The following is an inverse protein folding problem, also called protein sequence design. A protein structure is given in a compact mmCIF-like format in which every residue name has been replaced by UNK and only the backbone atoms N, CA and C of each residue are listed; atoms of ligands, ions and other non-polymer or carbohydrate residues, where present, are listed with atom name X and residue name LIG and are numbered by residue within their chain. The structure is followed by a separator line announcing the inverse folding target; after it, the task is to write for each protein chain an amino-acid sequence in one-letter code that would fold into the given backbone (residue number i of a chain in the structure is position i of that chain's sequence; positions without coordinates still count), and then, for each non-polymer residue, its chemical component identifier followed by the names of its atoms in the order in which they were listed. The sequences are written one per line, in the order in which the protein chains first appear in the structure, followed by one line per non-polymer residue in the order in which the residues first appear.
data_IF_353782938579
#
_entry.id   IF_353782938579
#
_cell.length_a   1.000
_cell.length_b   1.000
_cell.length_c   1.000
_cell.angle_alpha   90.00
_cell.angle_beta   90.00
_cell.angle_gamma   90.00
#
_symmetry.space_group_name_H-M   'P 1'
#
loop_
_entity.id
_entity.type
_entity.pdbx_description
1 polymer ?
#
# COMPACT_ATOMS: atom_id res chain seq x y z
N UNK A 1 5.68 16.93 -7.30
CA UNK A 1 5.80 18.17 -6.93
C UNK A 1 6.12 18.75 -5.29
N UNK A 2 6.37 20.15 -5.59
CA UNK A 2 6.58 20.41 -4.20
C UNK A 2 5.73 21.53 -3.81
N UNK A 3 5.48 21.40 -2.16
CA UNK A 3 4.44 22.34 -1.49
C UNK A 3 4.46 23.99 -2.20
N UNK A 4 5.55 24.46 -2.58
CA UNK A 4 6.25 25.58 -2.84
C UNK A 4 4.86 26.19 -4.29
N UNK A 5 4.72 24.74 -5.36
CA UNK A 5 4.10 24.87 -6.71
C UNK A 5 2.73 24.68 -6.45
N UNK A 6 2.62 24.12 -5.60
CA UNK A 6 0.82 23.43 -5.40
C UNK A 6 0.01 24.37 -3.85
N UNK A 7 1.06 25.07 -3.34
CA UNK A 7 0.61 26.38 -2.38
C UNK A 7 0.76 25.21 -0.85
N UNK A 8 0.57 25.40 0.58
CA UNK A 8 1.14 24.72 1.72
C UNK A 8 -0.53 25.04 2.61
N UNK A 9 -1.92 24.92 1.90
CA UNK A 9 -2.93 24.87 2.45
C UNK A 9 -3.65 23.40 1.90
N UNK A 10 -4.47 22.77 2.45
CA UNK A 10 -5.12 21.57 2.20
C UNK A 10 -6.05 21.90 0.62
N UNK A 11 -6.76 23.41 0.74
CA UNK A 11 -7.48 23.75 -0.20
C UNK A 11 -6.71 24.09 -1.21
N UNK A 12 -5.44 24.65 -1.52
CA UNK A 12 -4.25 24.57 -2.37
C UNK A 12 -3.38 23.52 -3.45
N UNK A 13 -3.37 22.64 -2.24
CA UNK A 13 -2.86 21.29 -2.58
C UNK A 13 -4.37 20.50 -3.35
N UNK A 14 -5.42 20.10 -2.69
CA UNK A 14 -6.40 19.74 -3.71
C UNK A 14 -6.65 20.57 -5.11
N UNK A 15 -6.70 21.96 -5.04
CA UNK A 15 -7.12 22.18 -6.76
C UNK A 15 -5.58 21.95 -7.25
N UNK A 16 -4.60 22.18 -7.16
CA UNK A 16 -3.88 21.21 -7.86
C UNK A 16 -4.25 19.92 -8.35
N UNK A 17 -4.06 19.06 -7.12
CA UNK A 17 -4.49 17.31 -7.64
C UNK A 17 -5.78 17.63 -8.69
N UNK A 18 -7.16 18.70 -8.54
CA UNK A 18 -8.15 19.14 -9.50
C UNK A 18 -7.63 19.29 -10.89
N UNK A 19 -6.80 19.82 -11.24
CA UNK A 19 -6.00 20.58 -12.39
C UNK A 19 -5.68 19.37 -12.84
N UNK A 20 -4.68 18.45 -12.32
CA UNK A 20 -4.36 17.68 -12.84
C UNK A 20 -5.15 16.42 -13.14
N UNK A 21 -6.24 15.89 -12.90
CA UNK A 21 -7.33 15.28 -12.60
C UNK A 21 -8.06 15.63 -14.21
N UNK A 22 -8.27 16.70 -13.90
CA UNK A 22 -9.14 17.53 -15.37
C UNK A 22 -8.53 16.76 -16.87
N UNK A 23 -7.03 17.20 -16.40
CA UNK A 23 -6.54 16.76 -18.15
C UNK A 23 -6.43 15.14 -18.28
N UNK A 24 -6.40 14.42 -19.17
CA UNK A 24 -6.31 12.83 -19.42
C UNK A 24 -5.01 13.13 -19.38
N UNK A 25 -3.79 13.73 -19.53
CA UNK A 25 -2.83 13.48 -19.97
C UNK A 25 -2.02 13.52 -18.60
N UNK A 26 -2.16 14.31 -17.76
CA UNK A 26 -1.87 14.36 -16.49
C UNK A 26 -2.84 13.96 -15.66
N UNK A 27 -3.61 12.99 -15.50
CA UNK A 27 -5.08 12.60 -14.66
C UNK A 27 -4.22 11.67 -13.74
N UNK A 28 -3.77 11.73 -12.36
CA UNK A 28 -3.39 10.92 -11.73
C UNK A 28 -4.60 9.32 -11.39
N UNK A 29 -3.75 8.42 -11.33
CA UNK A 29 -4.10 6.75 -10.89
C UNK A 29 -4.06 7.05 -9.59
N UNK A 30 -2.78 7.44 -8.68
CA UNK A 30 -2.01 7.65 -7.69
C UNK A 30 -1.76 9.11 -7.04
N UNK A 31 -2.22 9.66 -5.50
CA UNK A 31 -1.41 10.20 -4.99
C UNK A 31 -0.95 10.00 -3.97
N UNK A 32 0.30 10.39 -3.83
CA UNK A 32 1.14 9.95 -2.72
C UNK A 32 2.01 11.68 -2.37
N UNK A 33 1.37 11.50 -1.13
CA UNK A 33 1.98 12.60 0.20
C UNK A 33 3.03 12.45 0.81
N UNK A 34 4.25 13.03 0.90
CA UNK A 34 5.73 13.00 0.98
C UNK A 34 5.41 13.96 2.16
N UNK A 35 5.50 14.08 3.20
CA UNK A 35 5.46 14.90 4.84
C UNK A 35 4.43 14.75 5.43
N UNK A 36 4.88 14.94 6.79
CA UNK A 36 3.59 14.46 7.78
C UNK A 36 2.99 15.61 7.90
N UNK A 37 2.01 16.35 8.34
CA UNK A 37 0.68 17.26 8.95
C UNK A 37 1.21 18.97 8.47
N UNK A 38 2.68 19.03 9.63
CA UNK A 38 3.74 20.51 9.50
C UNK A 38 4.18 20.60 7.84
N UNK A 39 4.26 19.64 6.90
CA UNK A 39 4.59 19.72 5.75
C UNK A 39 3.48 20.14 4.65
N UNK A 40 2.35 18.70 4.91
CA UNK A 40 1.36 18.60 4.02
C UNK A 40 0.12 18.63 4.82
N UNK A 41 -1.03 19.58 4.76
CA UNK A 41 -1.98 19.63 5.65
C UNK A 41 -3.29 18.15 5.21
N UNK A 42 -4.11 18.30 6.48
CA UNK A 42 -4.62 16.65 5.90
C UNK A 42 -5.87 17.90 6.25
N UNK A 43 -7.47 16.94 6.03
CA UNK A 43 -8.84 17.07 6.28
C UNK A 43 -9.13 16.79 7.94
N UNK A 44 -10.11 17.63 8.17
CA UNK A 44 -11.22 16.96 9.27
C UNK A 44 -11.94 17.17 9.08
N UNK A 45 -13.03 15.77 9.09
CA UNK A 45 -14.93 15.80 9.07
C UNK A 45 -15.35 16.16 9.76
N UNK A 46 -16.41 16.88 9.53
CA UNK A 46 -17.43 17.58 10.37
C UNK A 46 -18.81 16.92 10.63
N UNK A 47 -19.15 15.73 10.16
CA UNK A 47 -20.27 14.64 10.52
C UNK A 47 -20.33 14.21 11.47
N UNK A 48 -19.21 13.96 12.93
CA UNK A 48 -18.88 13.60 13.82
C UNK A 48 -18.43 14.47 14.89
N UNK A 49 -19.52 14.44 16.36
CA UNK A 49 -18.66 15.04 17.03
C UNK A 49 -17.01 14.86 17.78
N UNK A 50 -16.54 13.93 16.71
CA UNK A 50 -15.20 13.44 17.05
C UNK A 50 -14.25 14.23 16.43
N UNK A 51 -14.58 14.79 15.40
CA UNK A 51 -13.71 15.39 14.29
C UNK A 51 -12.60 13.97 13.92
N UNK A 52 -11.80 14.37 12.99
CA UNK A 52 -10.42 13.18 12.61
C UNK A 52 -9.90 13.27 11.58
N UNK A 53 -8.94 13.59 11.53
CA UNK A 53 -7.93 13.53 10.41
C UNK A 53 -7.89 12.53 9.62
N UNK A 54 -7.98 12.88 8.23
CA UNK A 54 -8.10 12.29 6.65
C UNK A 54 -7.67 12.62 5.20
N UNK A 55 -6.87 12.33 4.53
CA UNK A 55 -6.43 12.66 3.44
C UNK A 55 -7.51 12.37 2.48
N UNK A 56 -8.64 11.12 2.52
CA UNK A 56 -9.60 10.89 1.67
C UNK A 56 -9.71 11.95 0.99
N UNK A 57 -10.69 13.54 0.88
CA UNK A 57 -10.92 14.52 0.35
C UNK A 57 -9.86 15.01 -0.77
N UNK A 58 -8.75 14.50 -0.76
CA UNK A 58 -7.99 15.19 -1.69
C UNK A 58 -8.25 14.07 -3.04
N UNK A 59 -9.32 13.23 -2.94
CA UNK A 59 -9.24 12.02 -3.69
C UNK A 59 -10.95 12.44 -4.64
N UNK A 60 -11.66 13.33 -3.87
CA UNK A 60 -13.25 13.66 -4.68
C UNK A 60 -12.72 15.06 -5.60
N UNK A 61 -12.82 14.28 -6.58
CA UNK A 61 -12.31 14.96 -7.96
C UNK A 61 -13.23 15.02 -9.26
N UNK A 62 -14.12 13.96 -8.92
CA UNK A 62 -15.48 13.91 -9.75
C UNK A 62 -16.55 13.55 -9.30
N UNK A 63 -17.79 14.23 -10.15
CA UNK A 63 -19.30 14.06 -8.98
C UNK A 63 -18.90 15.18 -7.72
N UNK A 64 -20.21 15.10 -7.52
CA UNK A 64 -20.41 16.08 -6.23
C UNK A 64 -21.32 15.40 -4.79
N UNK A 65 -20.30 14.27 -4.55
CA UNK A 65 -20.13 12.94 -3.62
C UNK A 65 -18.64 12.93 -2.91
N UNK A 66 -18.88 12.03 -1.79
CA UNK A 66 -17.77 11.31 -0.87
C UNK A 66 -16.93 10.27 -1.41
N UNK A 67 -16.86 9.79 -2.49
CA UNK A 67 -16.61 8.80 -2.90
C UNK A 67 -15.49 9.15 -3.85
N UNK A 68 -14.28 8.60 -3.77
CA UNK A 68 -12.45 8.55 -3.95
C UNK A 68 -12.58 8.16 -5.38
N UNK A 69 -11.89 9.19 -6.26
CA UNK A 69 -11.62 8.96 -7.59
C UNK A 69 -10.07 8.62 -8.08
N UNK A 70 -9.56 8.64 -6.78
CA UNK A 70 -8.18 8.19 -7.13
C UNK A 70 -7.18 7.15 -5.77
N UNK A 71 -6.56 6.57 -5.98
CA UNK A 71 -5.68 5.70 -4.67
C UNK A 71 -4.90 6.93 -4.08
N UNK A 72 -4.76 6.74 -2.43
CA UNK A 72 -4.15 7.79 -1.94
C UNK A 72 -3.44 7.00 -0.49
N UNK A 73 -2.29 7.51 -0.22
CA UNK A 73 -1.19 7.27 1.00
C UNK A 73 -0.71 8.28 1.35
N UNK A 74 -0.31 8.39 2.17
CA UNK A 74 1.04 9.33 2.74
C UNK A 74 2.39 8.86 3.22
N UNK A 75 3.28 8.82 2.75
CA UNK A 75 4.84 8.25 3.10
C UNK A 75 4.77 9.74 4.28
N UNK A 76 4.18 9.49 5.54
CA UNK A 76 4.51 10.47 6.54
C UNK A 76 5.80 10.16 7.60
N UNK A 77 6.60 11.47 7.36
CA UNK A 77 7.98 11.49 7.47
C UNK A 77 8.26 12.86 7.82
N UNK A 78 9.06 13.09 8.83
CA UNK A 78 9.54 14.53 9.13
C UNK A 78 10.65 14.73 8.82
N UNK A 79 11.88 13.71 8.89
CA UNK A 79 12.82 13.91 8.48
C UNK A 79 13.73 13.19 7.23
N UNK A 80 14.71 13.57 6.61
CA UNK A 80 15.52 12.90 5.76
C UNK A 80 15.80 11.70 5.72
N UNK A 81 16.15 11.07 7.48
CA UNK A 81 16.21 9.50 7.68
C UNK A 81 15.04 8.89 7.80
N UNK A 82 13.94 9.15 8.43
CA UNK A 82 12.59 8.70 8.24
C UNK A 82 12.33 8.49 6.27
N UNK A 83 12.28 9.40 5.85
CA UNK A 83 12.13 9.41 4.40
C UNK A 83 12.83 8.32 3.55
N UNK A 84 14.55 8.75 3.66
CA UNK A 84 15.60 7.73 3.22
C UNK A 84 15.00 5.98 4.16
N UNK A 85 14.46 5.48 5.73
CA UNK A 85 14.25 4.23 5.80
C UNK A 85 13.38 3.91 5.21
N UNK A 86 12.54 4.82 5.07
CA UNK A 86 10.72 4.46 4.48
C UNK A 86 11.02 3.68 2.54
N UNK A 87 11.69 5.05 2.09
CA UNK A 87 12.03 4.46 0.69
C UNK A 87 13.20 3.43 0.58
N UNK A 88 14.20 2.96 1.05
CA UNK A 88 14.95 1.90 1.39
C UNK A 88 13.53 0.52 1.67
N UNK A 89 12.68 0.49 2.08
CA UNK A 89 11.81 -0.64 2.40
C UNK A 89 11.58 -0.80 1.11
N UNK A 90 10.64 0.21 0.83
CA UNK A 90 10.36 0.17 -0.80
C UNK A 90 11.08 -0.76 -2.06
N UNK A 91 12.48 0.05 -2.15
CA UNK A 91 13.05 -0.48 -2.63
C UNK A 91 13.51 -2.15 -2.36
N UNK A 92 13.52 -2.01 -1.25
CA UNK A 92 13.59 -3.42 -0.91
C UNK A 92 12.68 -4.64 -0.80
N UNK A 93 11.50 -4.30 -1.13
CA UNK A 93 10.64 -4.92 -1.42
C UNK A 93 9.63 -5.00 -2.80
N UNK A 94 10.08 -3.68 -3.48
CA UNK A 94 9.72 -3.72 -4.96
C UNK A 94 10.52 -4.24 -6.04
N UNK A 95 11.64 -4.01 -6.00
CA UNK A 95 13.23 -4.07 -6.29
C UNK A 95 13.68 -5.47 -5.86
N UNK A 96 14.03 -5.64 -4.89
CA UNK A 96 15.31 -6.40 -4.21
C UNK A 96 14.62 -7.70 -3.56
N UNK A 97 13.13 -8.02 -3.55
CA UNK A 97 11.93 -8.80 -2.80
C UNK A 97 13.00 -10.57 -3.38
N UNK A 98 13.23 -11.30 -2.18
CA UNK A 98 13.26 -12.96 -2.79
C UNK A 98 12.13 -13.41 -3.40
N UNK A 99 12.82 -14.12 -4.34
CA UNK A 99 11.81 -15.15 -5.11
C UNK A 99 11.99 -16.75 -4.99
N UNK A 100 12.61 -17.14 -3.94
CA UNK A 100 13.60 -18.55 -3.13
C UNK A 100 12.58 -18.66 -2.38
N UNK A 101 12.03 -19.45 -2.69
CA UNK A 101 11.41 -20.23 -1.14
C UNK A 101 11.27 -20.29 0.04
N UNK A 102 12.62 -20.91 0.50
CA UNK A 102 13.09 -20.33 1.58
C UNK A 102 13.57 -18.78 2.10
N UNK A 103 14.34 -18.14 1.46
CA UNK A 103 14.33 -16.50 2.07
C UNK A 103 12.72 -16.05 1.65
N UNK A 104 11.98 -16.47 0.47
CA UNK A 104 10.56 -15.73 0.99
C UNK A 104 9.77 -16.22 1.38
N UNK A 105 9.42 -17.46 2.11
CA UNK A 105 8.44 -18.18 2.50
C UNK A 105 7.66 -17.36 3.90
N UNK A 106 8.17 -15.90 4.15
CA UNK A 106 7.75 -15.13 5.17
C UNK A 106 6.53 -14.60 4.21
N UNK A 107 6.17 -14.28 2.87
CA UNK A 107 5.37 -14.01 1.61
C UNK A 107 4.57 -15.21 2.05
N UNK A 108 4.46 -16.13 2.14
CA UNK A 108 3.16 -17.05 2.57
C UNK A 108 2.77 -16.76 4.11
N UNK A 109 3.02 -16.35 4.44
CA UNK A 109 2.66 -16.13 6.26
C UNK A 109 1.87 -14.95 6.98
N UNK A 110 0.84 -15.19 7.46
CA UNK A 110 -0.17 -13.96 7.87
C UNK A 110 -0.11 -14.29 8.99
N UNK A 111 -0.22 -13.31 9.41
CA UNK A 111 -0.84 -12.38 11.16
C UNK A 111 -1.66 -11.83 11.36
N UNK A 112 -2.77 -12.54 12.06
CA UNK A 112 -3.98 -12.72 12.34
C UNK A 112 -4.76 -12.44 13.50
N UNK A 113 -4.50 -11.52 13.89
CA UNK A 113 -5.18 -11.28 15.91
C UNK A 113 -6.82 -10.74 15.68
N UNK A 114 -7.40 -11.27 16.47
CA UNK A 114 -8.95 -10.95 16.68
C UNK A 114 -9.31 -10.50 18.21
N UNK A 115 -8.98 -9.64 18.87
CA UNK A 115 -9.48 -9.13 20.55
C UNK A 115 -10.46 -9.69 20.76
N UNK A 116 -11.35 -10.39 21.04
CA UNK A 116 -12.50 -10.17 21.41
C UNK A 116 -13.15 -9.40 23.07
N UNK A 117 -12.35 -9.33 23.75
CA UNK A 117 -11.98 -8.80 25.21
C UNK A 117 -13.21 -7.84 24.91
N UNK A 118 -13.15 -6.56 24.39
CA UNK A 118 -14.06 -5.52 24.60
C UNK A 118 -14.82 -5.22 22.89
N UNK A 119 -14.26 -5.52 22.08
CA UNK A 119 -14.98 -5.41 20.55
C UNK A 119 -15.84 -6.55 20.46
N UNK A 120 -15.95 -7.54 20.84
CA UNK A 120 -16.57 -8.56 20.95
C UNK A 120 -16.20 -9.85 19.66
N UNK A 121 -16.77 -10.96 19.93
CA UNK A 121 -16.57 -11.91 18.81
C UNK A 121 -16.49 -12.04 17.19
N UNK A 122 -16.63 -10.74 16.49
CA UNK A 122 -16.67 -10.11 15.82
C UNK A 122 -15.38 -10.23 15.16
N UNK A 123 -14.20 -10.00 15.97
CA UNK A 123 -13.53 -9.42 15.79
C UNK A 123 -12.38 -10.89 14.82
N UNK A 124 -12.91 -12.04 15.97
CA UNK A 124 -12.02 -12.85 15.34
C UNK A 124 -13.12 -13.42 14.23
N UNK A 125 -14.46 -13.10 14.25
CA UNK A 125 -15.03 -13.66 12.66
C UNK A 125 -14.13 -13.21 11.91
N UNK A 126 -13.68 -11.83 11.42
CA UNK A 126 -13.24 -11.16 10.61
C UNK A 126 -11.86 -11.63 10.53
N UNK A 127 -10.82 -11.97 11.26
CA UNK A 127 -9.76 -12.42 11.18
C UNK A 127 -9.79 -14.23 10.54
N UNK A 128 -11.20 -14.78 10.81
CA UNK A 128 -11.46 -15.96 9.80
C UNK A 128 -12.25 -15.79 8.61
N UNK A 129 -12.44 -14.53 7.98
CA UNK A 129 -12.84 -14.26 7.27
C UNK A 129 -11.80 -13.92 6.52
N UNK A 130 -11.03 -13.26 6.63
CA UNK A 130 -9.32 -12.90 6.07
C UNK A 130 -8.65 -14.54 5.63
N UNK A 131 -8.45 -15.03 6.76
CA UNK A 131 -8.10 -16.62 6.66
C UNK A 131 -8.99 -17.49 5.38
N UNK A 132 -9.98 -17.37 5.42
CA UNK A 132 -10.90 -18.29 4.33
C UNK A 132 -10.40 -17.54 2.74
N UNK A 133 -10.73 -16.11 2.65
CA UNK A 133 -10.48 -15.18 1.14
C UNK A 133 -8.71 -16.75 1.05
N UNK A 134 -7.42 -15.79 2.05
CA UNK A 134 -6.21 -16.20 1.37
C UNK A 134 -6.10 -17.46 1.21
N UNK A 135 -6.58 -18.66 1.59
CA UNK A 135 -6.44 -20.08 1.78
C UNK A 135 -6.74 -20.43 0.03
N UNK A 136 -8.30 -19.47 -0.26
CA UNK A 136 -8.86 -19.94 -1.47
C UNK A 136 -7.90 -19.32 -2.82
N UNK A 137 -6.90 -18.71 -2.71
CA UNK A 137 -6.05 -17.55 -3.66
C UNK A 137 -4.90 -18.33 -3.58
N UNK A 138 -4.38 -18.52 -2.64
CA UNK A 138 -2.89 -19.39 -2.39
C UNK A 138 -3.33 -20.14 -1.03
N UNK A 139 -3.18 -22.31 -1.36
CA UNK A 139 -3.17 -22.37 -0.63
C UNK A 139 -2.17 -22.87 0.37
N UNK A 140 -0.77 -22.37 -0.30
CA UNK A 140 0.43 -22.61 0.84
C UNK A 140 0.49 -21.77 1.60
N UNK A 141 -0.56 -20.96 1.86
CA UNK A 141 -0.25 -20.12 3.27
C UNK A 141 -0.47 -20.36 4.51
N UNK A 142 0.19 -19.99 5.76
CA UNK A 142 0.36 -20.45 6.76
C UNK A 142 0.03 -19.07 8.03
N UNK A 143 -0.45 -19.42 8.57
CA UNK A 143 -1.33 -18.52 9.94
C UNK A 143 -0.78 -18.49 11.57
N UNK A 144 -0.33 -17.18 11.51
CA UNK A 144 -0.51 -16.89 13.02
C UNK A 144 -1.69 -16.30 13.60
N UNK A 145 -2.16 -17.59 14.55
CA UNK A 145 -3.65 -16.73 14.67
C UNK A 145 -3.65 -16.58 16.45
N UNK A 146 -4.36 -15.63 16.88
CA UNK A 146 -4.15 -15.31 18.05
C UNK A 146 -5.73 -14.33 18.75
N UNK A 147 -6.41 -14.99 19.48
CA UNK A 147 -8.01 -14.90 19.87
C UNK A 147 -8.46 -14.64 21.15
N UNK A 148 -7.72 -15.02 21.70
CA UNK A 148 -7.40 -15.29 23.83
C UNK A 148 -6.74 -14.27 24.29
N UNK A 149 -5.28 -14.29 24.31
CA UNK A 149 -4.67 -13.32 25.48
C UNK A 149 -3.14 -13.25 25.09
N UNK A 150 -2.53 -12.77 25.49
CA UNK A 150 -0.78 -12.71 24.96
C UNK A 150 -0.62 -12.35 23.51
N UNK A 151 -1.55 -11.19 23.30
CA UNK A 151 -1.63 -11.05 22.30
C UNK A 151 -0.56 -9.91 21.67
N UNK A 152 0.24 -9.17 22.60
CA UNK A 152 1.35 -7.89 22.46
C UNK A 152 3.10 -9.22 21.97
N UNK A 153 2.91 -10.33 23.06
CA UNK A 153 4.10 -11.42 22.69
C UNK A 153 3.80 -11.96 21.30
N UNK A 154 2.37 -12.17 20.62
CA UNK A 154 2.24 -12.83 19.35
C UNK A 154 2.41 -12.16 18.35
N UNK A 155 2.08 -10.76 18.49
CA UNK A 155 2.02 -9.97 17.55
C UNK A 155 4.26 -9.60 17.37
N UNK A 156 4.28 -9.77 18.47
CA UNK A 156 5.86 -8.88 18.38
C UNK A 156 6.89 -9.90 17.97
N UNK A 157 6.65 -11.62 18.26
CA UNK A 157 7.06 -12.73 17.75
C UNK A 157 6.71 -12.88 16.31
N UNK A 158 5.22 -12.52 15.65
CA UNK A 158 4.84 -13.02 14.46
C UNK A 158 5.56 -12.05 13.52
N UNK A 159 5.93 -10.92 13.72
CA UNK A 159 6.33 -9.36 13.20
C UNK A 159 7.64 -10.29 12.40
N UNK A 160 8.70 -10.74 13.65
CA UNK A 160 10.05 -10.85 13.72
C UNK A 160 10.36 -12.02 13.27
N UNK A 161 9.31 -12.94 13.00
CA UNK A 161 9.29 -13.86 12.45
C UNK A 161 9.24 -13.76 10.87
N UNK A 162 9.06 -12.91 10.27
CA UNK A 162 8.36 -12.51 9.41
C UNK A 162 7.03 -12.35 8.52
N UNK A 163 6.02 -12.14 8.19
CA UNK A 163 5.10 -12.13 7.54
C UNK A 163 4.50 -10.97 6.51
N UNK A 164 3.84 -11.46 5.72
CA UNK A 164 3.65 -10.14 4.28
C UNK A 164 2.57 -9.67 4.98
N UNK A 165 1.04 -10.24 5.46
CA UNK A 165 -0.06 -9.05 6.31
C UNK A 165 -0.19 -9.69 7.15
N UNK A 166 -0.56 -8.43 8.06
CA UNK A 166 -0.83 -8.47 9.35
C UNK A 166 -2.28 -7.76 9.41
N UNK A 167 -3.10 -8.72 10.20
CA UNK A 167 -4.45 -7.97 10.49
C UNK A 167 -4.39 -8.01 12.04
N UNK A 168 -5.32 -6.53 12.36
CA UNK A 168 -5.43 -6.71 13.97
C UNK A 168 -6.62 -6.32 13.59
N UNK A 169 -7.63 -7.14 15.03
CA UNK A 169 -9.14 -5.83 15.20
C UNK A 169 -9.17 -6.54 16.71
N UNK A 170 -9.63 -5.36 17.48
CA UNK A 170 -9.91 -5.27 18.76
C UNK A 170 -9.93 -4.12 19.51
N UNK A 171 -9.78 -3.49 20.40
CA UNK A 171 -10.03 -1.93 20.96
C UNK A 171 -8.71 -1.41 21.14
N UNK A 172 -8.62 0.10 21.46
CA UNK A 172 -7.78 0.87 21.64
C UNK A 172 -7.16 0.28 22.24
N UNK A 173 -5.63 1.10 22.13
CA UNK A 173 -4.03 0.38 22.92
C UNK A 173 -4.12 -0.98 22.68
N UNK A 174 -4.76 -1.70 21.24
CA UNK A 174 -4.22 -3.01 20.25
C UNK A 174 -3.66 -3.76 21.07
N UNK A 175 -4.04 -3.91 22.46
CA UNK A 175 -4.16 -5.20 23.42
C UNK A 175 -2.55 -5.51 24.01
N UNK A 176 -2.21 -4.18 24.47
CA UNK A 176 -1.23 -4.33 24.92
C UNK A 176 0.07 -3.83 23.84
N UNK A 177 0.20 -3.98 22.96
CA UNK A 177 1.02 -3.85 21.95
C UNK A 177 1.18 -2.12 21.35
N UNK A 178 2.61 -2.14 20.66
CA UNK A 178 2.82 -0.68 20.14
C UNK A 178 4.11 -1.31 19.14
N UNK A 179 4.24 -0.36 18.21
CA UNK A 179 5.27 -0.87 17.37
C UNK A 179 6.37 0.00 18.04
N UNK A 180 7.64 -1.00 17.66
CA UNK A 180 8.81 -0.08 19.24
C UNK A 180 9.97 -0.39 18.19
N UNK A 181 11.19 -0.54 18.74
CA UNK A 181 12.99 -0.86 19.02
C UNK A 181 12.54 -2.22 18.78
N UNK A 182 11.71 -2.68 19.30
CA UNK A 182 11.80 -4.90 19.61
C UNK A 182 11.29 -5.47 18.13
N UNK A 183 10.89 -4.74 17.10
CA UNK A 183 10.76 -5.00 16.41
C UNK A 183 12.04 -5.55 15.78
N UNK A 184 12.68 -6.40 14.60
CA UNK A 184 13.97 -6.61 14.55
C UNK A 184 13.28 -7.81 12.98
N UNK A 185 12.76 -7.79 12.13
CA UNK A 185 12.12 -8.56 11.20
C UNK A 185 13.03 -8.05 10.16
N UNK A 186 13.65 -7.04 9.97
CA UNK A 186 14.43 -6.87 8.92
C UNK A 186 13.84 -6.39 7.61
N UNK A 187 14.21 -7.24 6.83
CA UNK A 187 13.46 -6.88 5.22
C UNK A 187 11.82 -7.55 4.87
N UNK A 188 12.07 -8.07 5.76
CA UNK A 188 10.21 -8.91 5.89
C UNK A 188 8.93 -8.68 6.30
N UNK A 189 8.77 -7.10 5.61
CA UNK A 189 8.19 -6.57 6.02
C UNK A 189 6.31 -6.51 5.46
N UNK A 190 5.72 -6.53 6.28
CA UNK A 190 4.27 -6.85 6.39
C UNK A 190 3.59 -5.23 5.61
N UNK A 191 2.95 -5.88 4.83
CA UNK A 191 1.53 -4.67 4.51
C UNK A 191 0.15 -4.63 5.84
N UNK A 192 0.21 -3.71 6.36
CA UNK A 192 -0.66 -3.82 8.32
C UNK A 192 -2.01 -3.25 7.74
N UNK A 193 -2.87 -3.90 8.58
CA UNK A 193 -4.11 -3.36 8.53
C UNK A 193 -4.54 -3.68 10.01
N UNK A 194 -4.56 -2.58 10.90
CA UNK A 194 -4.69 -2.33 12.46
C UNK A 194 -6.14 -1.89 12.66
N UNK A 195 -7.24 -2.06 12.37
CA UNK A 195 -8.20 -0.89 12.53
C UNK A 195 -8.67 -0.86 13.75
N UNK A 196 -8.54 -0.15 14.34
CA UNK A 196 -9.15 0.28 15.81
C UNK A 196 -8.92 1.94 16.08
N UNK A 197 -9.42 2.08 17.37
CA UNK A 197 -9.52 3.78 17.38
C UNK A 197 -7.79 4.31 17.22
N UNK A 198 -7.93 5.27 17.42
CA UNK A 198 -6.36 6.00 17.53
C UNK A 198 -4.94 5.39 16.69
N UNK A 199 -5.67 4.50 15.90
CA UNK A 199 -4.06 3.66 15.39
C UNK A 199 -3.52 4.62 14.26
N UNK A 200 -4.89 5.26 13.63
CA UNK A 200 -3.91 6.32 12.07
C UNK A 200 -4.21 7.20 12.66
N UNK A 201 -3.95 7.59 13.72
CA UNK A 201 -4.15 9.34 14.54
C UNK A 201 -2.84 9.80 13.46
N UNK A 202 -2.69 10.91 12.41
CA UNK A 202 -1.41 11.55 12.21
C UNK A 202 -1.18 13.26 12.19
N UNK A 203 -2.92 13.75 12.79
CA UNK A 203 -3.18 14.65 13.06
C UNK A 203 -2.01 15.68 14.42
N UNK A 204 -1.50 16.46 13.78
CA UNK A 204 -0.47 17.62 14.82
C UNK A 204 -0.78 17.15 16.05
N UNK A 205 -2.45 17.31 16.35
CA UNK A 205 -2.90 17.30 17.94
C UNK A 205 -2.83 16.58 18.37
N UNK A 206 -2.41 14.88 17.91
CA UNK A 206 -2.48 13.88 18.66
C UNK A 206 -1.34 12.51 18.75
N UNK A 207 -0.34 13.60 18.02
CA UNK A 207 1.48 13.16 18.05
C UNK A 207 1.69 11.94 17.04
N UNK A 208 2.70 11.03 16.93
CA UNK A 208 2.48 10.46 16.29
C UNK A 208 1.65 9.16 16.49
N UNK A 209 1.36 8.39 15.31
CA UNK A 209 0.37 7.52 15.26
C UNK A 209 0.58 6.27 15.31
N UNK A 210 -0.08 4.82 15.40
CA UNK A 210 0.75 3.61 15.34
C UNK A 210 1.07 3.09 14.38
N UNK A 211 0.29 3.47 13.22
CA UNK A 211 0.70 3.49 11.70
C UNK A 211 1.94 4.30 11.30
N UNK A 212 2.08 5.56 11.59
CA UNK A 212 3.15 5.92 11.25
C UNK A 212 4.78 5.83 12.03
N UNK A 213 4.10 5.31 13.13
CA UNK A 213 5.50 4.86 13.79
C UNK A 213 6.37 3.62 13.37
N UNK A 214 5.06 2.77 12.91
CA UNK A 214 4.67 1.37 12.44
C UNK A 214 6.09 1.26 10.92
N UNK A 215 5.76 2.34 9.92
CA UNK A 215 6.81 2.35 8.70
C UNK A 215 7.77 3.14 9.17
N UNK A 216 8.03 3.93 10.09
CA UNK A 216 9.02 4.70 10.25
C UNK A 216 9.75 4.23 11.30
N UNK A 217 9.97 2.70 11.49
CA UNK A 217 10.92 2.14 12.36
C UNK A 217 12.01 1.55 11.38
N UNK A 218 12.88 1.11 12.26
CA UNK A 218 14.20 0.55 11.86
C UNK A 218 15.18 1.92 11.11
N UNK A 219 16.40 1.54 10.08
CA UNK A 219 16.43 2.78 9.02
C UNK A 219 17.04 1.86 7.77
N UNK A 220 17.63 3.09 6.81
CA UNK A 220 17.88 2.59 5.72
C UNK A 220 19.00 1.33 5.17
N UNK A 221 19.75 1.03 6.08
CA UNK A 221 20.64 -0.22 6.14
C UNK A 221 19.49 -1.30 6.93
N UNK A 222 19.46 -0.88 8.14
CA UNK A 222 18.54 -2.57 8.81
C UNK A 222 17.09 -1.91 9.07
N UNK A 223 16.49 -1.64 7.94
CA UNK A 223 15.18 -1.92 8.29
C UNK A 223 13.76 -2.80 9.20
N UNK A 224 13.51 -2.18 9.82
CA UNK A 224 12.18 -2.69 10.43
C UNK A 224 10.99 -2.48 10.53
N UNK A 225 10.11 -3.30 10.91
CA UNK A 225 8.54 -2.49 11.21
C UNK A 225 7.47 -3.40 9.72
N UNK A 226 6.60 -1.95 9.79
CA UNK A 226 6.35 -2.42 8.53
C UNK A 226 6.89 -1.79 6.83
N UNK A 227 6.06 -2.20 5.80
CA UNK A 227 6.14 -1.67 4.67
C UNK A 227 4.55 0.01 4.83
N UNK A 228 3.55 -0.87 4.87
CA UNK A 228 2.44 0.15 4.55
C UNK A 228 1.85 -0.37 5.87
N UNK A 229 1.03 0.51 6.26
CA UNK A 229 0.07 0.48 7.76
C UNK A 229 -0.92 1.09 7.55
N UNK A 230 -2.33 0.41 7.49
CA UNK A 230 -3.75 1.19 7.55
C UNK A 230 -4.09 1.14 8.99
N UNK A 231 -4.72 2.70 9.71
CA UNK A 231 -5.27 2.67 11.24
C UNK A 231 -6.64 3.50 10.76
N UNK A 232 -7.01 3.43 11.95
CA UNK A 232 -8.32 4.47 11.57
C UNK A 232 -7.69 5.94 12.54
N UNK A 233 -8.01 6.94 12.15
CA UNK A 233 -8.43 8.01 12.96
C UNK A 233 -9.29 8.16 13.98
N UNK A 234 -9.63 8.57 15.50
CA UNK A 234 -9.97 9.46 16.42
C UNK A 234 -10.05 8.30 17.07
N UNK A 235 -10.26 8.05 18.54
CA UNK A 235 -11.21 7.44 19.58
C UNK A 235 -12.13 6.76 19.17
N UNK A 236 -13.17 7.42 18.79
CA UNK A 236 -14.51 7.18 18.80
C UNK A 236 -14.99 6.10 17.45
N UNK A 237 -14.07 5.08 17.12
CA UNK A 237 -14.49 4.37 16.20
C UNK A 237 -14.93 3.47 16.62
N UNK A 238 -15.88 2.56 15.74
CA UNK A 238 -17.03 1.86 16.26
C UNK A 238 -16.87 -0.15 15.49
N UNK A 239 -16.68 -0.76 16.33
CA UNK A 239 -16.57 -2.34 15.82
C UNK A 239 -17.35 -2.61 14.29
N UNK A 240 -18.30 -2.27 14.32
CA UNK A 240 -19.30 -2.89 12.73
C UNK A 240 -18.91 -2.29 11.91
N UNK A 241 -18.70 -1.11 11.47
CA UNK A 241 -18.05 -0.43 10.48
C UNK A 241 -16.18 -0.56 10.56
N UNK A 242 -15.34 -0.63 11.44
CA UNK A 242 -14.31 -1.47 11.70
C UNK A 242 -14.02 -2.71 10.72
N UNK A 243 -14.92 -3.46 11.07
CA UNK A 243 -15.38 -4.88 10.58
C UNK A 243 -15.35 -4.98 9.25
N UNK A 244 -16.15 -4.01 8.60
CA UNK A 244 -16.56 -3.70 6.92
C UNK A 244 -15.06 -3.29 6.46
N UNK A 245 -15.03 -2.19 6.73
CA UNK A 245 -13.45 -1.75 6.40
C UNK A 245 -12.26 -2.59 6.49
N UNK A 246 -11.88 -3.37 7.21
CA UNK A 246 -11.18 -4.54 7.31
C UNK A 246 -11.19 -5.74 6.36
N UNK A 247 -12.79 -6.30 6.50
CA UNK A 247 -13.01 -7.41 5.63
C UNK A 247 -12.76 -6.89 4.41
N UNK A 248 -13.40 -5.90 3.99
CA UNK A 248 -13.18 -4.99 2.52
C UNK A 248 -12.07 -4.99 1.97
N UNK A 249 -10.84 -4.18 2.50
CA UNK A 249 -9.76 -4.31 2.52
C UNK A 249 -8.85 -5.76 1.66
N UNK A 250 -9.12 -6.16 2.71
CA UNK A 250 -8.56 -8.46 2.28
C UNK A 250 -9.56 -8.76 1.23
N UNK A 251 -10.65 -8.42 1.46
CA UNK A 251 -11.30 -8.48 0.44
C UNK A 251 -11.27 -8.05 -1.50
N UNK A 252 -10.93 -6.89 -0.91
CA UNK A 252 -10.04 -6.13 -2.62
C UNK A 252 -8.64 -7.21 -3.33
N UNK A 253 -7.95 -7.51 -1.85
CA UNK A 253 -7.01 -7.93 -2.16
C UNK A 253 -7.04 -9.43 -2.94
N UNK A 254 -7.75 -10.12 -2.21
CA UNK A 254 -7.80 -11.61 -2.58
C UNK A 254 -8.95 -11.68 -3.46
N UNK A 255 -9.90 -11.18 -3.28
CA UNK A 255 -10.91 -11.54 -4.50
C UNK A 255 -11.01 -10.61 -5.49
N UNK A 256 -10.71 -9.43 -5.54
CA UNK A 256 -10.67 -8.49 -6.45
C UNK A 256 -9.56 -8.36 -7.42
N UNK A 257 -8.47 -9.18 -6.46
CA UNK A 257 -7.36 -8.89 -7.41
C UNK A 257 -6.50 -7.49 -7.46
N UNK A 258 -6.83 -6.73 -6.23
CA UNK A 258 -6.00 -5.75 -6.12
C UNK A 258 -4.88 -5.62 -5.92
N UNK A 259 -3.75 -5.45 -6.23
CA UNK A 259 -2.40 -5.35 -5.84
C UNK A 259 -1.70 -4.10 -5.38
N UNK A 260 -2.60 -3.23 -4.75
CA UNK A 260 -1.74 -1.91 -4.39
C UNK A 260 -2.69 -1.98 -2.88
N UNK A 261 -1.95 -1.32 -2.05
CA UNK A 261 -2.61 -0.70 -0.79
C UNK A 261 -3.49 0.29 -0.87
N UNK A 262 -3.09 1.19 -1.76
CA UNK A 262 -4.41 2.00 -1.66
C UNK A 262 -5.53 1.70 -2.83
N UNK A 263 -5.27 0.39 -3.65
CA UNK A 263 -6.40 0.08 -4.40
C UNK A 263 -7.20 -0.84 -3.40
N UNK A 264 -7.09 -1.62 -2.06
CA UNK A 264 -7.33 -2.04 -1.16
C UNK A 264 -8.35 -1.11 -0.48
N UNK A 265 -7.49 -0.16 -0.02
CA UNK A 265 -8.61 1.16 0.73
C UNK A 265 -9.14 1.51 0.08
N UNK A 266 -9.51 1.90 -0.84
CA UNK A 266 -10.51 2.80 -1.67
C UNK A 266 -11.40 1.48 -1.61
N UNK A 267 -11.36 -0.04 -2.12
CA UNK A 267 -12.22 -0.06 -2.04
C UNK A 267 -13.18 -0.80 -0.85
N UNK A 268 -12.38 -0.72 0.09
CA UNK A 268 -13.23 -0.67 1.34
C UNK A 268 -13.75 0.42 2.09
N UNK A 269 -13.70 1.49 1.59
CA UNK A 269 -14.06 3.03 1.38
C UNK A 269 -15.65 2.70 0.57
N UNK A 270 -15.15 2.59 -0.50
CA UNK A 270 -16.54 2.58 -1.18
C UNK A 270 -17.81 1.45 -0.69
N UNK A 271 -17.19 -0.18 -0.39
CA UNK A 271 -17.85 -0.73 0.25
C UNK A 271 -18.71 -0.69 1.19
N UNK A 272 -18.20 0.36 2.31
CA UNK A 272 -18.71 0.54 3.51
C UNK A 272 -19.77 1.70 3.24
N UNK A 273 -19.58 2.14 1.95
CA UNK A 273 -20.66 3.49 1.69
C UNK A 273 -21.89 2.18 1.00
N UNK A 274 -21.27 1.38 0.14
CA UNK A 274 -22.24 0.24 -0.50
C UNK A 274 -23.30 -0.16 0.71
N UNK A 275 -22.74 -0.82 1.40
CA UNK A 275 -23.35 -1.45 2.75
C UNK A 275 -24.33 -0.52 3.78
N UNK A 276 -23.73 0.39 4.03
CA UNK A 276 -24.06 1.71 5.35
C UNK A 276 -25.34 2.64 4.40
N UNK A 277 -24.88 2.96 3.25
CA UNK A 277 -24.69 4.28 2.47
C UNK A 277 -26.19 4.70 2.71
N UNK A 278 -27.09 4.16 3.00
CA UNK A 278 -28.93 3.94 3.13
C UNK A 278 -29.22 3.71 4.64
N UNK A 279 -28.50 3.31 5.60
CA UNK A 279 -28.91 3.12 7.11
C UNK A 279 -28.11 3.99 7.78
N UNK A 280 -26.79 3.95 7.53
CA UNK A 280 -26.18 4.60 8.61
C UNK A 280 -25.23 5.33 7.27
N UNK A 281 -25.65 6.79 6.74
CA UNK A 281 -24.85 7.83 5.46
C UNK A 281 -23.93 8.38 6.09
N UNK A 282 -24.13 9.04 7.52
CA UNK A 282 -22.84 9.98 7.98
C UNK A 282 -21.43 9.09 8.17
N UNK A 283 -22.20 7.63 9.37
CA UNK A 283 -20.85 6.85 9.70
C UNK A 283 -19.85 6.25 8.88
N UNK A 284 -20.97 6.04 7.61
CA UNK A 284 -20.39 5.50 6.40
C UNK A 284 -19.30 6.47 5.52
N UNK A 285 -19.68 7.69 5.92
CA UNK A 285 -18.74 8.84 5.28
C UNK A 285 -17.43 9.02 6.21
N UNK A 286 -17.75 9.32 7.44
CA UNK A 286 -16.24 9.82 8.55
C UNK A 286 -15.79 8.71 8.70
N UNK A 287 -16.23 6.80 8.71
CA UNK A 287 -15.53 5.88 8.61
C UNK A 287 -14.68 5.51 7.64
N UNK A 288 -15.19 5.90 6.19
CA UNK A 288 -14.06 5.80 5.20
C UNK A 288 -13.30 7.28 4.87
N UNK A 289 -13.22 8.13 5.77
CA UNK A 289 -12.50 8.86 5.76
C UNK A 289 -11.13 9.50 6.68
N UNK A 290 -11.84 8.60 8.13
CA UNK A 290 -10.91 8.31 9.12
C UNK A 290 -10.02 7.11 8.98
N UNK A 291 -9.92 5.93 8.14
CA UNK A 291 -9.33 4.92 7.58
C UNK A 291 -7.68 5.38 6.85
N UNK A 292 -6.73 5.23 7.36
CA UNK A 292 -5.83 6.37 6.61
C UNK A 292 -4.95 4.90 6.16
N UNK A 293 -3.82 5.71 5.23
CA UNK A 293 -2.71 4.43 4.77
C UNK A 293 -1.17 5.47 4.81
N UNK A 294 -0.77 4.99 5.71
CA UNK A 294 0.30 5.23 5.75
C UNK A 294 1.27 4.38 5.07
N UNK A 295 2.45 4.73 4.10
CA UNK A 295 3.51 3.92 3.02
C UNK A 295 2.91 4.38 1.98
N UNK A 296 3.30 4.15 1.16
CA UNK A 296 3.39 4.22 -0.59
C UNK A 296 2.05 3.60 -0.85
N UNK A 297 1.19 4.30 -1.33
CA UNK A 297 -0.41 3.68 -1.81
C UNK A 297 -0.09 2.76 -3.20
N UNK A 298 0.86 2.83 -3.99
CA UNK A 298 0.89 2.17 -5.49
C UNK A 298 1.70 0.74 -4.91
N UNK A 299 2.45 1.29 -3.93
CA UNK A 299 3.58 -0.34 -3.58
C UNK A 299 2.56 -1.96 -3.68
N UNK A 300 3.25 -2.99 -4.53
CA UNK A 300 3.21 -3.95 -5.15
C UNK A 300 2.68 -4.86 -3.54
N UNK A 301 1.35 -5.56 -3.92
CA UNK A 301 1.34 -6.35 -2.67
C UNK A 301 1.54 -7.87 -2.97
N UNK A 302 2.38 -8.73 -2.69
CA UNK A 302 2.75 -9.46 -3.07
C UNK A 302 1.45 -10.84 -2.59
N UNK A 303 0.82 -11.27 -3.71
CA UNK A 303 0.05 -12.75 -3.14
C UNK A 303 0.90 -14.48 -3.13
N UNK A 304 1.46 -14.22 -2.38
CA UNK A 304 2.64 -15.28 -2.37
C UNK A 304 3.82 -14.86 -2.33
N UNK A 305 4.97 -16.28 -3.15
CA UNK A 305 6.27 -15.61 -3.24
C UNK A 305 6.03 -15.52 -4.76
N UNK A 306 7.22 -14.75 -5.24
CA UNK A 306 6.82 -13.97 -6.47
C UNK A 306 7.30 -14.99 -7.44
N UNK A 307 6.95 -15.25 -8.73
CA UNK A 307 7.45 -16.09 -9.71
C UNK A 307 8.59 -15.17 -10.72
N UNK A 308 9.41 -16.34 -11.64
CA UNK A 308 10.52 -15.18 -11.28
C UNK A 308 10.27 -14.72 -13.49
N UNK A 309 10.60 -13.34 -13.85
CA UNK A 309 10.39 -12.81 -15.25
C UNK A 309 12.19 -13.10 -15.54
N UNK A 310 12.01 -12.84 -17.30
CA UNK A 310 13.01 -13.01 -18.19
C UNK A 310 13.23 -12.20 -18.65
N UNK A 311 14.15 -11.08 -19.15
CA UNK A 311 14.19 -10.56 -20.05
C UNK A 311 15.37 -10.99 -21.29
N UNK A 312 14.50 -11.09 -22.36
CA UNK A 312 15.20 -11.34 -23.66
C UNK A 312 15.37 -10.27 -24.56
N UNK A 313 15.98 -9.33 -24.52
CA UNK A 313 16.78 -8.01 -25.23
C UNK A 313 18.57 -8.56 -26.02
N UNK A 314 18.15 -7.91 -27.14
CA UNK A 314 19.81 -7.41 -27.48
C UNK A 314 20.89 -6.65 -26.57
N UNK A 315 21.67 -7.48 -26.09
CA UNK A 315 22.52 -7.37 -25.85
C UNK A 315 23.84 -5.77 -26.02
N UNK A 316 23.48 -5.87 -27.35
CA UNK A 316 24.38 -4.36 -28.01
C UNK A 316 23.42 -4.22 -29.16
N UNK A 317 23.35 -2.70 -29.18
CA UNK A 317 22.48 -2.00 -30.39
C UNK A 317 23.16 -1.11 -30.71
N UNK A 318 22.85 -0.98 -32.00
CA UNK A 318 23.58 0.48 -32.95
C UNK A 318 23.34 1.49 -32.66
N UNK A 319 24.04 2.59 -32.19
CA UNK A 319 23.67 3.80 -31.75
C UNK A 319 22.80 4.61 -33.13
N UNK A 320 21.33 4.91 -32.50
CA UNK A 320 20.69 5.60 -33.50
C UNK A 320 19.47 4.62 -33.84
N UNK A 321 19.34 3.39 -33.57
CA UNK A 321 18.18 2.32 -33.22
C UNK A 321 17.14 3.34 -32.53
N UNK A 322 16.31 3.00 -33.46
CA UNK A 322 14.64 3.83 -32.66
C UNK A 322 13.83 2.69 -32.21
N UNK A 323 14.23 1.49 -32.21
CA UNK A 323 13.22 0.42 -31.91
C UNK A 323 14.32 -0.30 -31.53
N UNK A 324 13.58 -1.05 -30.34
CA UNK A 324 14.03 -1.64 -28.83
C UNK A 324 12.84 -2.81 -29.33
N UNK A 325 13.74 -4.26 -29.53
CA UNK A 325 12.70 -5.02 -29.33
C UNK A 325 12.95 -6.08 -27.68
N UNK A 326 12.03 -6.60 -27.09
CA UNK A 326 11.94 -7.16 -25.88
C UNK A 326 10.89 -8.13 -25.75
N UNK A 327 11.41 -9.68 -25.41
CA UNK A 327 10.59 -10.32 -24.62
C UNK A 327 10.77 -10.82 -23.58
N UNK A 328 9.46 -11.22 -23.05
CA UNK A 328 9.34 -11.25 -21.70
C UNK A 328 8.94 -12.64 -21.28
N UNK A 329 9.85 -13.36 -20.64
CA UNK A 329 9.35 -14.92 -20.28
C UNK A 329 9.44 -15.40 -19.18
N UNK A 330 8.34 -16.47 -18.48
CA UNK A 330 8.65 -16.72 -17.30
C UNK A 330 9.98 -17.67 -17.06
N UNK A 331 10.24 -18.51 -15.91
CA UNK A 331 11.31 -18.88 -15.68
C UNK A 331 11.40 -20.66 -16.28
N UNK A 332 10.37 -21.14 -16.97
CA UNK A 332 10.32 -21.81 -18.02
C UNK A 332 10.46 -21.40 -19.82
N UNK A 333 10.15 -20.11 -19.34
CA UNK A 333 10.09 -19.72 -21.54
C UNK A 333 9.09 -19.82 -21.89
N UNK A 334 7.94 -19.57 -21.23
CA UNK A 334 6.41 -19.41 -21.65
C UNK A 334 6.41 -17.75 -21.84
N UNK A 335 5.50 -17.45 -22.51
CA UNK A 335 5.51 -16.04 -22.95
C UNK A 335 4.55 -15.29 -21.79
N UNK A 336 5.03 -14.38 -21.70
CA UNK A 336 4.38 -13.08 -20.58
C UNK A 336 3.20 -12.20 -21.28
N UNK A 337 2.62 -12.80 -21.20
CA UNK A 337 1.42 -11.23 -21.49
C UNK A 337 1.79 -10.35 -20.76
N UNK A 338 1.03 -8.74 -20.92
CA UNK A 338 0.68 -7.76 -20.18
C UNK A 338 1.86 -7.66 -19.33
N UNK A 339 2.90 -7.85 -19.36
CA UNK A 339 4.08 -7.12 -18.60
C UNK A 339 4.56 -6.24 -19.01
N UNK A 340 4.98 -4.90 -17.80
CA UNK A 340 5.16 -3.73 -18.28
C UNK A 340 6.38 -3.39 -18.30
N UNK A 341 6.91 -2.91 -19.36
CA UNK A 341 8.47 -3.02 -19.83
C UNK A 341 8.56 -1.32 -20.39
N UNK A 342 10.22 -0.92 -19.61
CA UNK A 342 10.52 0.26 -19.40
C UNK A 342 11.63 0.47 -19.90
N UNK A 343 12.12 1.05 -20.46
CA UNK A 343 13.85 1.29 -21.06
C UNK A 343 13.99 2.92 -20.21
N UNK A 344 15.18 3.03 -19.24
CA UNK A 344 15.90 3.98 -18.49
C UNK A 344 16.83 4.60 -19.32
N UNK A 345 16.72 5.55 -19.48
CA UNK A 345 18.59 6.13 -20.04
C UNK A 345 19.10 6.75 -18.87
N UNK A 346 20.52 6.40 -18.22
CA UNK A 346 21.06 6.79 -17.51
C UNK A 346 21.44 7.91 -17.58
N UNK A 347 22.02 8.49 -19.01
CA UNK A 347 22.39 9.62 -19.15
C UNK A 347 21.63 11.20 -19.28
N UNK A 348 20.43 10.17 -19.52
CA UNK A 348 19.32 11.35 -18.99
C UNK A 348 18.08 11.58 -18.44
N UNK A 349 18.73 10.86 -17.05
CA UNK A 349 18.10 10.44 -16.22
C UNK A 349 16.09 10.41 -16.39
N UNK A 350 15.98 9.88 -17.40
CA UNK A 350 14.07 9.66 -17.67
C UNK A 350 14.30 8.17 -18.71
N UNK A 351 12.67 8.19 -18.24
CA UNK A 351 11.89 6.61 -19.34
C UNK A 351 11.98 7.31 -20.66
N UNK A 352 12.82 6.66 -21.64
CA UNK A 352 12.69 7.10 -23.24
C UNK A 352 11.91 6.35 -23.87
N UNK A 353 11.52 5.14 -23.11
CA UNK A 353 10.43 4.25 -24.01
C UNK A 353 9.89 3.60 -22.86
N UNK A 354 8.26 3.16 -22.71
CA UNK A 354 7.76 2.30 -22.05
C UNK A 354 6.14 1.25 -22.68
N UNK A 355 5.99 0.52 -22.35
CA UNK A 355 4.77 -0.23 -22.82
C UNK A 355 4.47 -1.70 -21.92
N UNK A 356 3.16 -2.48 -22.52
CA UNK A 356 3.06 -3.75 -22.32
C UNK A 356 3.63 -4.78 -23.05
N UNK A 357 3.59 -5.87 -23.29
CA UNK A 357 4.15 -6.83 -23.63
C UNK A 357 2.24 -7.45 -24.93
N UNK A 358 2.92 -7.96 -25.61
CA UNK A 358 1.31 -8.48 -26.15
C UNK A 358 1.16 -10.19 -25.94
N UNK A 359 0.27 -10.52 -26.75
CA UNK A 359 -0.56 -12.20 -26.16
C UNK A 359 0.80 -13.30 -26.00
N UNK A 360 1.94 -12.84 -26.77
CA UNK A 360 3.36 -13.49 -27.05
C UNK A 360 4.10 -13.15 -26.35
N UNK A 361 3.96 -12.43 -25.22
CA UNK A 361 5.49 -11.84 -24.49
C UNK A 361 6.14 -10.93 -25.27
N UNK A 362 6.14 -10.40 -26.21
CA UNK A 362 6.82 -9.23 -27.15
C UNK A 362 6.45 -7.86 -26.83
N UNK A 363 7.33 -7.43 -27.21
CA UNK A 363 6.98 -5.78 -27.26
C UNK A 363 8.52 -5.28 -28.22
N UNK A 364 7.78 -4.11 -28.76
CA UNK A 364 9.04 -3.47 -29.59
C UNK A 364 8.61 -2.02 -28.82
N UNK A 365 9.93 -1.58 -28.21
CA UNK A 365 9.78 -0.15 -27.95
C UNK A 365 10.32 1.09 -28.41
N UNK A 366 9.16 2.07 -28.76
CA UNK A 366 10.04 3.32 -29.43
C UNK A 366 10.81 4.39 -28.75
N UNK A 367 11.78 4.42 -29.20
CA UNK A 367 12.67 5.26 -28.68
C UNK A 367 12.95 6.86 -30.01
N UNK A 368 12.29 7.74 -29.09
CA UNK A 368 12.32 9.01 -29.71
C UNK A 368 13.65 9.39 -29.35
N UNK A 369 14.09 10.13 -31.18
CA UNK A 369 15.73 10.46 -31.30
C UNK A 369 16.43 9.47 -31.35
N UNK A 370 16.20 7.87 -31.03
CA UNK A 370 17.06 6.96 -31.19
C UNK A 370 18.01 6.50 -30.09
N UNK A 371 18.59 5.57 -29.88
CA UNK A 371 19.40 5.02 -28.68
C UNK A 371 20.42 6.13 -28.66
N UNK A 372 20.92 6.17 -27.84
CA UNK A 372 22.00 7.60 -27.73
C UNK A 372 23.09 7.39 -26.37
N UNK A 373 22.87 6.34 -26.14
CA UNK A 373 23.55 5.40 -24.46
C UNK A 373 22.96 3.98 -23.97
N UNK A 374 23.85 3.51 -23.30
CA UNK A 374 23.11 2.20 -22.42
C UNK A 374 21.59 2.65 -21.58
N UNK A 375 20.98 1.83 -21.87
CA UNK A 375 19.72 1.87 -21.50
C UNK A 375 19.58 0.34 -20.00
N UNK A 376 19.03 0.99 -19.00
CA UNK A 376 18.35 -0.52 -18.53
C UNK A 376 17.17 -0.36 -18.17
N UNK A 377 16.76 -1.89 -18.90
CA UNK A 377 15.55 -2.33 -18.81
C UNK A 377 15.12 -2.68 -17.80
N UNK A 378 13.87 -2.54 -17.56
CA UNK A 378 12.85 -2.90 -16.36
C UNK A 378 11.86 -4.02 -16.54
N UNK A 379 11.29 -5.10 -16.27
CA UNK A 379 9.85 -5.55 -16.53
C UNK A 379 9.19 -5.84 -14.94
N UNK A 380 7.88 -5.62 -15.06
CA UNK A 380 7.30 -5.40 -14.06
C UNK A 380 6.02 -6.19 -14.46
N UNK A 381 5.41 -7.08 -12.92
CA UNK A 381 3.99 -7.60 -13.50
C UNK A 381 3.82 -8.33 -12.03
N UNK A 382 2.57 -7.87 -11.73
CA UNK A 382 1.96 -8.29 -10.26
C UNK A 382 1.98 -9.63 -10.12
N UNK A 383 2.49 -10.19 -8.68
CA UNK A 383 3.02 -11.47 -8.44
C UNK A 383 4.36 -12.22 -8.70
N UNK A 384 5.18 -11.03 -9.44
CA UNK A 384 6.40 -11.43 -10.52
C UNK A 384 7.71 -10.65 -9.85
N UNK A 385 8.65 -11.03 -9.93
CA UNK A 385 10.09 -10.81 -10.02
C UNK A 385 11.16 -10.65 -11.27
#
# INVERSE_FOLDING_TARGET
VSTQETGSSSSAIKNFIQIQYNDPATRPDYIILIGDTPQIPTHYENFSNYNGEGDYPYTFLAGDDYLGDAFIGRISVETADQLSTVLSKVYKYEKDIANDATAAAWLNRILLIGDPSTSGISCVYNSKYIKELAERVNPDYSFIENYSSGFSSTINSGINEGVNFFSYRGYINMSGWSPSSSLNNGSKLPHAVILTCGTGNFGSSYGTGTSETFIRLGTAQNPSGAVTAIGMATSGTHTMFNNTLNAAIFNGIFAHNMRSMGEALLNGRLYIREVYGATNSNEANYFAHWCNLMGDPSMEVFVGIPESLQINAPATLTLGTNLLDVSITDANGNPMANASVTAFSEDENQIVARGYTDEFGNISLHIEGGISSSLLLTAAKNDKK
#
